data_IF_357613592448
#
_entry.id   IF_357613592448
#
_cell.length_a   1.000
_cell.length_b   1.000
_cell.length_c   1.000
_cell.angle_alpha   90.00
_cell.angle_beta   90.00
_cell.angle_gamma   90.00
#
_symmetry.space_group_name_H-M   'P 1'
#
loop_
_entity.id
_entity.type
_entity.pdbx_description
1 polymer ?
#
# COMPACT_ATOMS: atom_id res chain seq x y z
N UNK A 1 7.64 2.92 29.11
CA UNK A 1 8.11 3.00 27.82
C UNK A 1 7.26 2.94 26.45
N UNK A 2 7.64 3.88 25.50
CA UNK A 2 7.06 4.12 24.26
C UNK A 2 7.48 2.56 23.68
N UNK A 3 7.08 1.83 23.07
CA UNK A 3 7.64 0.78 22.15
C UNK A 3 7.38 1.67 20.71
N UNK A 4 8.64 1.68 19.78
CA UNK A 4 8.84 2.14 18.37
C UNK A 4 8.05 1.36 17.65
N UNK A 5 7.25 1.74 16.98
CA UNK A 5 6.32 1.00 15.90
C UNK A 5 6.87 0.17 14.86
N UNK A 6 6.44 -0.54 15.05
CA UNK A 6 6.81 -2.05 13.62
C UNK A 6 6.57 -1.55 12.18
N UNK A 7 7.75 -1.48 11.69
CA UNK A 7 6.51 -1.26 9.77
C UNK A 7 6.11 -2.51 9.52
N UNK A 8 5.29 -2.15 8.92
CA UNK A 8 4.67 -3.53 8.02
C UNK A 8 4.69 -2.96 6.47
N UNK A 9 5.90 -3.85 5.79
CA UNK A 9 5.77 -3.45 4.44
C UNK A 9 4.18 -4.34 3.63
N UNK A 10 3.43 -3.65 2.91
CA UNK A 10 2.50 -4.17 2.34
C UNK A 10 2.34 -4.20 0.28
N UNK A 11 3.05 -5.01 -0.34
CA UNK A 11 3.22 -4.86 -1.18
C UNK A 11 2.12 -5.21 -2.24
N UNK A 12 1.83 -4.78 -3.51
CA UNK A 12 1.12 -5.10 -4.52
C UNK A 12 1.05 -6.20 -5.57
N UNK A 13 0.15 -6.67 -6.41
CA UNK A 13 0.29 -7.61 -6.36
C UNK A 13 1.37 -8.68 -7.23
N UNK A 14 2.37 -7.90 -7.76
CA UNK A 14 3.71 -8.62 -7.62
C UNK A 14 4.54 -9.33 -6.61
N UNK A 15 3.86 -9.04 -5.29
CA UNK A 15 4.40 -9.61 -3.92
C UNK A 15 5.78 -9.04 -3.89
N UNK A 16 6.72 -9.21 -3.20
CA UNK A 16 8.30 -9.06 -2.72
C UNK A 16 8.97 -9.30 -4.28
N UNK A 17 9.85 -7.73 -4.90
CA UNK A 17 10.41 -7.73 -6.10
C UNK A 17 12.12 -6.89 -4.96
N UNK A 18 12.66 -8.00 -5.71
CA UNK A 18 14.23 -7.61 -5.14
C UNK A 18 14.70 -6.13 -5.18
N UNK A 19 14.63 -5.42 -6.41
CA UNK A 19 14.82 -4.10 -6.32
C UNK A 19 13.99 -2.90 -6.12
N UNK A 20 12.67 -3.29 -5.56
CA UNK A 20 11.36 -2.27 -5.57
C UNK A 20 12.42 -1.45 -4.12
N UNK A 21 11.37 -0.25 -4.14
CA UNK A 21 11.99 0.61 -2.87
C UNK A 21 11.42 -0.12 -1.41
N UNK A 22 10.70 -0.86 -1.37
CA UNK A 22 10.17 -1.31 -0.07
C UNK A 22 10.74 -2.54 0.42
N UNK A 23 11.59 -3.00 -0.22
CA UNK A 23 12.39 -3.83 0.02
C UNK A 23 14.00 -3.94 0.23
N UNK A 24 14.67 -2.35 -0.51
CA UNK A 24 15.23 -1.71 0.21
C UNK A 24 14.91 -0.66 1.41
N UNK A 25 13.89 -0.46 1.69
CA UNK A 25 13.58 0.45 2.98
C UNK A 25 13.49 -0.77 3.59
N UNK A 26 12.82 -2.14 3.88
CA UNK A 26 13.60 -3.38 4.40
C UNK A 26 14.17 -3.88 4.95
N UNK A 27 15.51 -3.41 4.42
CA UNK A 27 16.43 -4.03 4.74
C UNK A 27 17.55 -2.62 5.69
N UNK A 28 16.69 -1.84 5.52
CA UNK A 28 17.00 -0.45 6.13
C UNK A 28 16.67 -0.68 7.56
N UNK A 29 15.31 -0.48 7.60
CA UNK A 29 14.41 -0.07 8.41
C UNK A 29 14.38 -1.83 9.90
N UNK A 30 15.25 -1.54 10.97
CA UNK A 30 15.88 -2.81 11.70
C UNK A 30 13.72 -3.23 12.48
N UNK A 31 13.58 -4.73 12.22
CA UNK A 31 12.55 -5.19 12.99
C UNK A 31 11.59 -4.71 12.41
N UNK A 32 11.59 -4.22 10.97
CA UNK A 32 10.30 -4.68 9.65
C UNK A 32 10.33 -5.63 9.75
N UNK A 33 8.82 -5.68 8.86
CA UNK A 33 8.39 -7.05 8.66
C UNK A 33 7.48 -6.66 6.74
N UNK A 34 8.01 -7.78 6.55
CA UNK A 34 6.16 -7.59 4.86
C UNK A 34 5.47 -8.98 4.79
N UNK A 35 4.33 -8.55 4.36
CA UNK A 35 3.35 -9.42 4.36
C UNK A 35 3.41 -10.59 3.21
N UNK A 36 3.46 -11.56 3.60
CA UNK A 36 3.91 -12.99 2.75
C UNK A 36 3.38 -12.85 1.52
N UNK A 37 4.08 -13.47 0.32
CA UNK A 37 3.53 -13.41 -0.94
C UNK A 37 2.49 -14.31 -0.92
N UNK A 38 1.42 -14.14 -1.70
CA UNK A 38 0.60 -15.67 -1.72
C UNK A 38 1.23 -16.45 -2.52
N UNK A 39 1.16 -17.81 -2.12
CA UNK A 39 1.28 -19.06 -2.87
C UNK A 39 0.57 -19.28 -4.13
N UNK A 40 -1.04 -19.63 -3.78
CA UNK A 40 -2.00 -19.56 -4.93
C UNK A 40 -3.28 -18.41 -4.76
N UNK A 41 -4.12 -18.46 -5.60
CA UNK A 41 -5.18 -17.11 -5.64
C UNK A 41 -4.82 -16.14 -5.64
N UNK A 42 -3.51 -15.45 -6.40
CA UNK A 42 -2.61 -14.23 -6.10
C UNK A 42 -3.52 -13.16 -6.23
N UNK A 43 -4.79 -13.13 -7.47
CA UNK A 43 -5.20 -12.18 -7.74
C UNK A 43 -6.37 -11.96 -6.47
N UNK A 44 -7.06 -12.65 -5.89
CA UNK A 44 -7.94 -12.97 -4.72
C UNK A 44 -7.70 -11.41 -3.68
N UNK A 45 -8.53 -11.08 -3.77
CA UNK A 45 -8.78 -9.43 -2.83
C UNK A 45 -8.74 -10.26 -1.65
N UNK A 46 -9.81 -11.24 -1.29
CA UNK A 46 -10.16 -11.75 0.10
C UNK A 46 -8.81 -12.43 0.57
N UNK A 47 -7.72 -13.14 0.14
CA UNK A 47 -6.54 -13.75 0.26
C UNK A 47 -5.54 -13.43 0.22
N UNK A 48 -5.56 -11.58 -0.27
CA UNK A 48 -4.18 -11.27 -0.10
C UNK A 48 -4.98 -10.23 1.63
N UNK A 49 -6.09 -9.73 1.54
CA UNK A 49 -6.68 -9.07 2.63
C UNK A 49 -6.42 -10.24 4.40
N UNK A 50 -7.00 -11.31 3.75
CA UNK A 50 -5.96 -12.79 4.91
C UNK A 50 -4.78 -12.53 5.59
N UNK A 51 -3.89 -12.43 4.36
CA UNK A 51 -2.38 -12.43 4.93
C UNK A 51 -1.95 -11.23 5.28
N UNK A 52 -2.66 -10.22 5.39
CA UNK A 52 -2.29 -8.70 6.05
C UNK A 52 -3.10 -9.03 6.92
N UNK A 53 -3.90 -9.33 7.33
CA UNK A 53 -4.41 -10.03 8.94
C UNK A 53 -3.82 -10.76 9.37
N UNK A 54 -3.42 -11.76 9.10
CA UNK A 54 -2.34 -12.58 9.70
C UNK A 54 -1.23 -12.16 9.80
N UNK A 55 -0.61 -11.30 9.04
CA UNK A 55 0.74 -10.21 9.39
C UNK A 55 0.75 -9.27 10.60
N UNK A 56 -0.43 -8.60 10.80
CA UNK A 56 -0.74 -7.72 12.08
C UNK A 56 -1.03 -8.50 13.49
N UNK A 57 -1.40 -9.46 13.44
CA UNK A 57 -1.84 -10.46 14.12
C UNK A 57 -0.43 -10.98 14.61
N UNK A 58 0.63 -11.70 14.01
CA UNK A 58 1.91 -11.43 14.47
C UNK A 58 2.81 -10.85 14.99
N UNK A 59 2.50 -9.31 14.78
CA UNK A 59 3.17 -8.09 15.51
C UNK A 59 2.58 -7.84 16.70
N UNK A 60 3.19 -7.73 17.59
CA UNK A 60 2.71 -7.19 19.00
C UNK A 60 2.85 -5.26 18.92
N UNK A 61 2.46 -4.90 19.57
CA UNK A 61 2.50 -3.09 19.60
C UNK A 61 2.11 -2.43 18.61
N UNK A 62 2.62 -0.85 18.39
CA UNK A 62 2.34 -0.40 17.50
C UNK A 62 2.93 -0.82 16.17
N UNK A 63 2.14 -0.57 14.96
CA UNK A 63 2.29 -0.72 13.62
C UNK A 63 2.28 0.84 12.49
N UNK A 64 2.94 0.59 11.72
CA UNK A 64 3.20 1.07 10.63
C UNK A 64 2.82 0.94 9.18
N UNK A 65 1.51 1.24 8.52
CA UNK A 65 1.87 0.44 7.12
C UNK A 65 2.72 1.37 6.37
N UNK A 66 3.38 0.41 5.62
CA UNK A 66 4.14 0.68 4.19
C UNK A 66 3.58 -0.01 3.09
N UNK A 67 2.32 0.70 2.08
CA UNK A 67 1.87 -0.09 1.34
C UNK A 67 2.06 0.53 0.03
N UNK A 68 2.52 -0.36 -1.28
CA UNK A 68 2.61 0.09 -2.51
C UNK A 68 1.54 -0.16 -3.33
N UNK A 69 0.76 0.70 -4.68
CA UNK A 69 0.19 0.18 -5.75
C UNK A 69 -1.14 -0.59 -5.16
N UNK A 70 -1.26 -1.97 -5.73
CA UNK A 70 -2.70 -2.47 -4.98
C UNK A 70 -2.66 -3.19 -3.68
N UNK A 71 -1.04 -2.64 -3.01
CA UNK A 71 -1.11 -2.42 -1.81
C UNK A 71 -1.59 -1.75 -0.52
N UNK A 72 -1.59 -0.29 -1.36
CA UNK A 72 -2.62 0.65 -0.78
C UNK A 72 -4.16 0.01 -1.08
N UNK A 73 -4.51 -0.83 -2.30
CA UNK A 73 -5.99 -1.20 -2.09
C UNK A 73 -6.53 -2.60 -0.75
N UNK A 74 -5.51 -3.34 -0.64
CA UNK A 74 -5.22 -3.99 0.43
C UNK A 74 -5.30 -3.39 1.39
N UNK A 75 -4.80 -2.50 2.39
CA UNK A 75 -5.12 -2.01 3.51
C UNK A 75 -6.55 -1.22 3.09
N UNK A 76 -6.84 -0.71 2.48
CA UNK A 76 -8.52 -0.11 2.72
C UNK A 76 -9.52 -1.07 2.42
N UNK A 77 -9.09 -1.98 1.76
CA UNK A 77 -10.45 -3.27 2.44
C UNK A 77 -10.31 -3.99 3.34
N UNK A 78 -8.93 -4.29 4.48
CA UNK A 78 -8.82 -4.73 5.42
C UNK A 78 -9.24 -4.08 6.34
N UNK A 79 -9.36 -2.64 6.20
CA UNK A 79 -10.17 -1.30 7.47
C UNK A 79 -11.46 -1.76 7.13
N UNK A 80 -12.18 -2.30 6.23
CA UNK A 80 -13.84 -2.28 6.66
C UNK A 80 -13.90 -3.78 6.75
N UNK A 81 -13.17 -4.39 7.20
CA UNK A 81 -13.74 -5.76 7.44
C UNK A 81 -13.20 -6.06 8.97
N UNK A 82 -11.77 -5.55 9.43
CA UNK A 82 -11.16 -5.60 10.56
C UNK A 82 -10.60 -4.31 11.34
N UNK A 83 -10.30 -4.23 12.48
CA UNK A 83 -10.10 -3.53 13.43
C UNK A 83 -8.93 -3.84 14.33
N UNK A 84 -7.77 -2.96 13.89
CA UNK A 84 -6.65 -3.31 15.17
C UNK A 84 -6.71 -2.01 16.07
N UNK A 85 -6.46 -1.41 17.05
CA UNK A 85 -5.86 -0.46 17.91
C UNK A 85 -4.28 -0.33 17.95
N UNK A 86 -3.50 0.47 17.81
CA UNK A 86 -1.90 0.60 17.61
C UNK A 86 -1.65 0.72 16.31
N UNK A 87 -2.26 1.12 15.13
CA UNK A 87 -2.15 1.52 13.71
C UNK A 87 -1.81 2.93 13.89
N UNK A 88 -0.28 3.30 14.09
CA UNK A 88 -0.26 4.95 14.26
C UNK A 88 0.07 5.54 13.36
N UNK A 89 0.05 4.51 12.09
CA UNK A 89 0.25 5.38 10.81
C UNK A 89 0.29 4.32 9.36
N UNK A 90 -0.40 5.36 8.64
CA UNK A 90 -0.42 4.42 6.99
C UNK A 90 0.19 5.42 5.71
N UNK A 91 1.85 4.99 5.16
CA UNK A 91 1.74 5.01 4.07
C UNK A 91 1.52 4.68 2.68
N UNK A 92 0.51 4.99 1.75
CA UNK A 92 -0.23 4.70 0.69
C UNK A 92 0.49 5.42 -0.59
N UNK A 93 1.85 4.48 -1.22
CA UNK A 93 2.53 5.07 -2.25
C UNK A 93 1.87 4.62 -3.11
N UNK A 94 1.52 5.23 -4.42
CA UNK A 94 1.18 4.94 -5.82
C UNK A 94 -0.12 4.53 -5.85
N UNK A 95 -1.07 4.48 -5.09
CA UNK A 95 -2.24 3.82 -5.31
C UNK A 95 -2.69 3.42 -6.52
N UNK A 96 -2.82 1.99 -6.90
CA UNK A 96 -3.42 1.41 -8.01
C UNK A 96 -5.06 1.71 -8.25
N UNK A 97 -5.39 2.25 -9.21
CA UNK A 97 -6.87 2.40 -9.27
C UNK A 97 -7.49 1.31 -9.77
N UNK A 98 -8.05 0.18 -9.78
CA UNK A 98 -8.41 -1.29 -9.67
C UNK A 98 -10.13 -0.80 -10.13
N UNK A 99 -10.22 0.64 -10.66
CA UNK A 99 -11.49 0.67 -11.21
C UNK A 99 -11.16 1.19 -12.50
N UNK A 100 -10.13 1.60 -12.70
CA UNK A 100 -10.12 1.93 -14.12
C UNK A 100 -9.50 1.00 -15.03
N UNK A 101 -9.29 1.44 -16.60
CA UNK A 101 -8.87 0.11 -17.41
C UNK A 101 -7.06 0.65 -17.00
N UNK A 102 -6.05 -0.67 -17.14
CA UNK A 102 -5.23 -0.36 -16.39
C UNK A 102 -3.87 -0.65 -18.47
N UNK A 103 -2.52 -0.37 -18.03
CA UNK A 103 -1.78 -0.83 -19.32
C UNK A 103 -1.92 -2.51 -19.65
N UNK A 104 -1.21 -2.72 -20.75
CA UNK A 104 -1.35 -3.76 -21.29
C UNK A 104 -0.21 -4.55 -19.97
N UNK A 105 -0.47 -6.21 -19.59
CA UNK A 105 0.35 -6.83 -18.03
C UNK A 105 -0.50 -6.81 -17.39
N UNK A 106 -0.96 -5.84 -16.79
CA UNK A 106 -2.02 -5.85 -15.77
C UNK A 106 -3.34 -6.70 -15.85
N UNK A 107 -3.77 -6.69 -15.11
CA UNK A 107 -5.55 -7.20 -14.79
C UNK A 107 -6.29 -6.49 -15.39
N UNK A 108 -7.52 -6.84 -15.90
CA UNK A 108 -8.05 -6.37 -16.78
C UNK A 108 -9.21 -5.53 -15.50
N UNK A 109 -10.72 -4.91 -15.62
CA UNK A 109 -11.00 -4.05 -14.65
C UNK A 109 -12.26 -5.27 -14.31
N UNK A 110 -12.62 -6.37 -15.66
CA UNK A 110 -13.23 -7.07 -15.38
C UNK A 110 -12.97 -8.61 -14.11
N UNK A 111 -11.42 -8.84 -14.78
CA UNK A 111 -10.31 -9.73 -13.82
C UNK A 111 -10.55 -9.14 -12.32
N UNK A 112 -10.36 -7.83 -11.95
CA UNK A 112 -10.69 -7.45 -10.86
C UNK A 112 -11.60 -7.19 -10.05
N UNK A 113 -12.71 -6.96 -11.06
CA UNK A 113 -13.63 -7.15 -10.23
C UNK A 113 -14.31 -8.33 -9.77
N UNK A 114 -13.98 -9.77 -10.60
CA UNK A 114 -14.48 -10.86 -10.72
C UNK A 114 -13.44 -11.17 -9.45
N UNK A 115 -12.27 -11.16 -9.08
CA UNK A 115 -11.46 -11.50 -7.71
C UNK A 115 -12.12 -10.30 -6.42
N UNK A 116 -12.73 -9.41 -6.90
CA UNK A 116 -13.54 -9.02 -5.59
C UNK A 116 -12.62 -7.04 -5.21
N UNK A 117 -11.87 -6.99 -6.27
CA UNK A 117 -11.46 -5.62 -5.98
C UNK A 117 -11.99 -4.22 -6.32
N UNK A 118 -13.29 -4.17 -6.65
CA UNK A 118 -14.13 -3.55 -6.62
C UNK A 118 -15.44 -3.66 -6.11
N UNK A 119 -16.24 -2.52 -5.53
CA UNK A 119 -15.30 -0.76 -5.42
C UNK A 119 -15.02 -1.15 -4.94
N UNK A 120 -13.56 0.17 -4.88
CA UNK A 120 -13.06 0.98 -3.69
C UNK A 120 -13.72 1.15 -2.80
N UNK A 121 -13.38 1.14 -1.31
CA UNK A 121 -14.08 1.39 -0.38
C UNK A 121 -13.71 3.12 -0.27
N UNK A 122 -14.86 4.07 -0.07
CA UNK A 122 -14.42 5.66 0.16
C UNK A 122 -14.56 5.47 1.54
N UNK A 123 -15.02 5.30 2.88
CA UNK A 123 -14.93 5.33 4.28
C UNK A 123 -13.59 5.48 4.45
N UNK A 124 -13.83 7.04 6.03
CA UNK A 124 -12.83 7.13 6.24
C UNK A 124 -11.61 6.22 6.79
N UNK A 125 -10.21 5.83 6.59
CA UNK A 125 -9.46 4.77 7.45
C UNK A 125 -9.40 5.29 8.99
N UNK A 126 -9.98 4.58 9.94
CA UNK A 126 -9.67 4.40 11.21
C UNK A 126 -8.28 5.03 11.87
N UNK A 127 -7.09 4.92 10.84
CA UNK A 127 -5.99 6.26 11.61
C UNK A 127 -5.33 7.09 10.91
N UNK A 128 -4.30 7.23 10.84
CA UNK A 128 -3.88 8.42 10.52
C UNK A 128 -3.07 8.09 8.91
N UNK A 129 -3.07 8.51 7.67
CA UNK A 129 -2.35 8.00 6.63
C UNK A 129 -2.28 9.12 5.81
N UNK A 130 -1.21 8.50 4.66
CA UNK A 130 -0.76 9.53 3.89
C UNK A 130 -0.73 8.86 2.58
N UNK A 131 -1.39 9.49 1.42
CA UNK A 131 -1.17 9.01 0.45
C UNK A 131 -0.31 9.90 -0.79
N UNK A 132 0.47 9.38 -1.01
CA UNK A 132 1.42 9.98 -2.00
C UNK A 132 1.65 9.34 -3.39
N UNK A 133 1.27 10.42 -4.19
CA UNK A 133 0.87 10.89 -5.36
C UNK A 133 1.96 10.90 -6.59
N UNK A 134 1.81 9.96 -7.46
CA UNK A 134 2.82 10.71 -8.79
C UNK A 134 1.81 11.35 -9.40
N UNK A 135 2.42 12.34 -10.12
CA UNK A 135 1.65 13.19 -11.37
C UNK A 135 1.65 12.42 -12.88
N UNK A 136 2.17 11.26 -13.20
CA UNK A 136 2.33 10.79 -14.30
C UNK A 136 2.23 9.17 -14.02
N UNK A 137 1.25 8.84 -13.16
CA UNK A 137 1.35 7.32 -12.81
C UNK A 137 0.28 6.73 -13.57
N UNK A 138 0.95 5.81 -14.52
CA UNK A 138 0.05 4.92 -15.50
C UNK A 138 -1.20 3.98 -14.78
N UNK A 139 -1.37 3.94 -13.67
CA UNK A 139 -1.82 2.91 -12.74
C UNK A 139 -2.95 3.91 -12.02
N UNK A 140 -3.12 5.26 -11.74
CA UNK A 140 -3.65 5.60 -11.16
C UNK A 140 -4.09 7.54 -11.37
N UNK A 141 -4.39 8.18 -11.70
CA UNK A 141 -4.22 9.19 -12.19
C UNK A 141 -4.40 10.17 -11.03
N UNK A 142 -3.26 11.47 -11.05
CA UNK A 142 -3.49 11.92 -9.96
C UNK A 142 -4.67 12.48 -9.52
N UNK A 143 -5.46 13.15 -10.33
CA UNK A 143 -6.66 13.40 -9.92
C UNK A 143 -7.54 12.45 -9.05
N UNK A 144 -7.12 11.43 -9.32
CA UNK A 144 -8.34 10.31 -8.86
C UNK A 144 -7.59 9.64 -7.81
N UNK A 145 -6.16 9.49 -7.52
CA UNK A 145 -4.90 9.27 -6.68
C UNK A 145 -5.76 10.62 -4.95
N UNK A 146 -5.67 11.86 -5.80
CA UNK A 146 -6.62 13.21 -4.77
C UNK A 146 -8.07 12.59 -4.36
N UNK A 147 -8.68 12.30 -5.06
CA UNK A 147 -10.10 11.58 -4.91
C UNK A 147 -10.45 10.83 -3.78
N UNK A 148 -9.35 9.80 -3.87
CA UNK A 148 -9.40 8.52 -2.80
C UNK A 148 -8.65 8.96 -1.72
N UNK A 149 -7.76 10.01 -1.22
CA UNK A 149 -7.03 10.59 -0.71
C UNK A 149 -8.20 10.87 0.16
N UNK A 150 -9.11 11.76 -0.15
CA UNK A 150 -9.70 12.46 0.55
C UNK A 150 -11.09 11.16 1.06
N UNK A 151 -11.37 10.80 0.15
CA UNK A 151 -12.41 9.70 0.49
C UNK A 151 -12.00 9.10 1.64
N UNK A 152 -10.88 9.11 1.93
CA UNK A 152 -10.07 7.92 3.08
C UNK A 152 -9.65 8.82 4.64
N UNK A 153 -9.83 10.05 4.20
CA UNK A 153 -9.66 11.16 5.00
C UNK A 153 -7.63 10.92 5.28
N UNK A 154 -6.68 10.43 4.32
CA UNK A 154 -5.54 10.32 4.13
C UNK A 154 -5.34 12.02 3.77
N UNK A 155 -4.07 12.25 4.32
CA UNK A 155 -3.42 13.65 3.90
C UNK A 155 -2.68 13.42 2.41
N UNK A 156 -2.53 13.90 1.44
CA UNK A 156 -2.40 13.82 0.48
C UNK A 156 -0.49 14.75 -0.18
N UNK A 157 0.37 13.95 -0.72
CA UNK A 157 1.57 14.63 -0.95
C UNK A 157 1.54 14.25 -2.53
N UNK A 158 1.82 15.35 -3.58
CA UNK A 158 2.30 15.35 -4.59
C UNK A 158 3.80 15.05 -4.64
N UNK A 159 4.73 14.28 -5.24
CA UNK A 159 6.29 13.33 -5.28
C UNK A 159 5.90 13.65 -6.62
N UNK A 160 5.70 14.52 -7.29
CA UNK A 160 6.19 14.91 -8.82
C UNK A 160 5.89 14.02 -9.90
N UNK A 161 6.44 13.92 -10.91
CA UNK A 161 6.64 12.60 -12.19
C UNK A 161 7.63 11.93 -11.83
N UNK A 162 6.91 11.09 -10.86
CA UNK A 162 7.88 9.72 -11.05
C UNK A 162 7.58 8.04 -10.82
N UNK A 163 6.26 8.42 -11.94
CA UNK A 163 6.08 7.33 -12.68
C UNK A 163 5.02 6.34 -11.06
N UNK A 164 5.17 4.91 -11.76
CA UNK A 164 4.66 4.33 -10.52
C UNK A 164 5.17 4.00 -9.20
N UNK A 165 6.82 4.95 -9.04
CA UNK A 165 7.34 4.31 -8.19
C UNK A 165 7.37 3.13 -7.99
N UNK A 166 8.21 2.30 -8.55
CA UNK A 166 8.32 1.27 -9.23
C UNK A 166 9.94 0.88 -9.82
N UNK A 167 10.71 -0.06 -9.63
CA UNK A 167 11.59 -0.58 -10.80
C UNK A 167 11.74 0.31 -12.17
N UNK A 168 10.66 -0.49 -13.04
CA UNK A 168 10.23 0.35 -13.96
C UNK A 168 10.12 2.04 -13.99
N UNK A 169 10.17 2.71 -13.05
CA UNK A 169 10.40 3.91 -12.90
C UNK A 169 11.41 4.97 -12.60
N UNK A 170 12.54 3.82 -12.52
CA UNK A 170 13.71 4.15 -12.00
C UNK A 170 13.77 4.45 -10.34
N UNK A 171 13.12 3.26 -9.81
CA UNK A 171 12.75 3.66 -8.25
C UNK A 171 13.21 2.02 -7.53
N UNK A 172 14.37 1.90 -7.02
CA UNK A 172 15.27 0.71 -6.53
C UNK A 172 15.25 1.33 -5.00
N UNK A 173 15.80 2.51 -5.02
CA UNK A 173 15.71 3.29 -3.68
C UNK A 173 15.02 4.42 -3.79
N UNK A 174 14.03 4.95 -2.61
CA UNK A 174 13.20 5.62 -2.72
C UNK A 174 13.23 6.50 -0.99
N UNK A 175 14.25 7.46 -1.54
CA UNK A 175 14.89 7.95 -0.08
C UNK A 175 13.70 8.53 0.84
N UNK A 176 12.88 9.53 -0.33
CA UNK A 176 11.96 10.05 0.57
C UNK A 176 10.42 9.15 1.17
N UNK A 177 10.44 7.86 0.24
CA UNK A 177 9.49 7.43 1.24
C UNK A 177 10.29 6.30 2.18
N UNK A 178 11.28 6.58 2.82
CA UNK A 178 11.99 5.97 3.70
C UNK A 178 11.67 6.92 5.14
N UNK A 179 12.17 8.63 4.44
CA UNK A 179 12.08 9.47 5.55
C UNK A 179 10.47 9.64 5.79
N UNK A 180 9.57 9.45 5.04
CA UNK A 180 8.05 9.62 5.29
C UNK A 180 7.61 8.43 6.21
N UNK A 181 7.99 7.26 5.89
CA UNK A 181 8.33 6.16 6.82
C UNK A 181 8.79 6.73 8.47
N UNK A 182 9.88 7.11 8.82
CA UNK A 182 10.62 7.38 9.95
C UNK A 182 9.73 8.10 10.39
N UNK A 183 8.96 9.43 9.54
CA UNK A 183 8.46 10.03 10.45
C UNK A 183 7.14 9.74 11.31
N UNK A 184 6.81 8.83 10.55
CA UNK A 184 5.81 7.75 11.42
C UNK A 184 6.30 6.89 12.77
N UNK A 185 7.23 6.79 12.72
CA UNK A 185 7.53 6.14 14.09
C UNK A 185 8.48 6.97 15.10
#
# INVERSE_FOLDING_TARGET
MTTTPTVLFVPGLRDHVDDHWQTHAQKKIHGSHCVAPLEHDKLSRDARVEALQAALAAIDGPVVLAAHSAGCMIVVQWAQKYRRDGIVGALLAAPADVESPMPAGYPTVEQLAAAGWTPIPRQPLPFPSLVAASTNDPLCSFTRAEELARAWGSRFLDVGAVGHINPPAGFGEWKQGEDLIRDML
#
